data_IF_165954582261
#
_entry.id   IF_165954582261
#
_cell.length_a   1.000
_cell.length_b   1.000
_cell.length_c   1.000
_cell.angle_alpha   90.00
_cell.angle_beta   90.00
_cell.angle_gamma   90.00
#
_symmetry.space_group_name_H-M   'P 1'
#
loop_
_entity.id
_entity.type
_entity.pdbx_description
1 polymer ?
#
# COMPACT_ATOMS: atom_id res chain seq x y z
N UNK A 1 30.60 50.30 -4.73
CA UNK A 1 30.80 51.07 -2.97
C UNK A 1 31.63 50.91 -2.56
N UNK A 2 32.65 49.72 -1.84
CA UNK A 2 34.07 49.72 -1.28
C UNK A 2 34.81 50.62 -1.64
N UNK A 3 34.96 51.49 -2.77
CA UNK A 3 35.88 52.54 -2.78
C UNK A 3 35.57 53.58 -2.04
N UNK A 4 34.35 53.82 -2.10
CA UNK A 4 33.58 55.28 -1.75
C UNK A 4 33.73 55.35 -0.32
N UNK A 5 33.13 53.58 0.46
CA UNK A 5 33.30 54.29 2.12
C UNK A 5 34.52 53.91 2.60
N UNK A 6 35.75 53.16 2.01
CA UNK A 6 37.23 53.63 2.18
C UNK A 6 37.79 55.04 2.06
N UNK A 7 37.25 55.68 1.49
CA UNK A 7 37.93 56.94 1.12
C UNK A 7 36.95 57.78 1.92
N UNK A 8 35.96 57.74 2.84
CA UNK A 8 35.07 58.22 4.01
C UNK A 8 35.87 57.66 5.11
N UNK A 9 36.43 56.23 5.23
CA UNK A 9 37.07 56.32 6.30
C UNK A 9 38.64 56.59 6.82
N UNK A 10 38.93 56.60 5.72
CA UNK A 10 40.42 57.37 5.61
C UNK A 10 40.38 58.85 6.11
N UNK A 11 39.74 59.29 5.72
CA UNK A 11 39.40 60.77 5.67
C UNK A 11 38.39 61.61 7.14
N UNK A 12 37.58 60.67 7.92
CA UNK A 12 37.29 60.42 9.46
C UNK A 12 38.55 59.90 10.31
N UNK A 13 39.51 59.57 10.01
CA UNK A 13 40.37 58.87 10.78
C UNK A 13 41.21 59.78 10.67
N UNK A 14 41.77 60.89 9.84
CA UNK A 14 42.89 61.43 9.70
C UNK A 14 42.61 62.99 10.36
N UNK A 15 41.24 62.77 10.66
CA UNK A 15 41.16 64.45 10.97
C UNK A 15 40.25 64.17 12.73
N UNK A 16 41.16 62.88 13.68
CA UNK A 16 41.37 63.06 15.10
C UNK A 16 39.76 62.28 15.63
N UNK A 17 38.70 62.10 14.59
CA UNK A 17 37.04 62.03 15.05
C UNK A 17 37.19 60.27 15.01
N UNK A 18 37.93 60.08 15.74
CA UNK A 18 37.76 58.24 15.98
C UNK A 18 36.02 57.71 16.59
N UNK A 19 35.12 58.51 17.35
CA UNK A 19 34.15 58.54 17.68
C UNK A 19 32.81 58.50 16.45
N UNK A 20 33.46 59.48 15.42
CA UNK A 20 32.61 59.11 14.36
C UNK A 20 32.80 57.91 13.27
N UNK A 21 34.17 57.57 13.11
CA UNK A 21 34.31 56.78 12.11
C UNK A 21 33.70 55.14 13.04
N UNK A 22 33.88 55.08 14.01
CA UNK A 22 33.18 53.65 14.81
C UNK A 22 31.57 53.75 14.26
N UNK A 23 31.20 55.35 14.66
CA UNK A 23 29.20 54.69 14.42
C UNK A 23 29.49 54.58 12.86
N UNK A 24 30.25 55.39 11.71
CA UNK A 24 30.18 54.72 10.79
C UNK A 24 30.36 53.44 10.33
N UNK A 25 31.30 52.71 10.71
CA UNK A 25 31.44 51.19 10.49
C UNK A 25 30.43 50.34 11.47
N UNK A 26 29.76 50.83 12.12
CA UNK A 26 28.97 49.78 12.66
C UNK A 26 27.75 49.95 11.75
N UNK A 27 27.43 51.34 11.18
CA UNK A 27 26.36 51.20 10.24
C UNK A 27 26.52 50.06 9.35
N UNK A 28 27.94 50.44 8.35
CA UNK A 28 28.35 49.58 7.26
C UNK A 28 28.32 48.17 7.93
N UNK A 29 28.73 47.73 9.14
CA UNK A 29 28.04 46.39 9.53
C UNK A 29 26.75 45.76 9.67
N UNK A 30 25.97 46.74 10.37
CA UNK A 30 24.77 46.60 9.71
C UNK A 30 23.75 46.18 8.77
N UNK A 31 24.43 47.17 7.83
CA UNK A 31 23.78 47.21 5.97
C UNK A 31 24.09 45.99 5.83
N UNK A 32 25.49 45.38 6.03
CA UNK A 32 26.05 43.82 5.70
C UNK A 32 25.23 42.76 5.88
N UNK A 33 25.21 42.87 7.49
CA UNK A 33 24.58 41.85 7.89
C UNK A 33 22.86 42.03 7.62
N UNK A 34 22.15 42.95 7.37
CA UNK A 34 21.15 42.80 6.95
C UNK A 34 20.75 42.53 5.52
N UNK A 35 22.34 42.91 4.42
CA UNK A 35 22.16 42.03 2.74
C UNK A 35 22.21 40.64 3.21
N UNK A 36 23.13 40.24 4.18
CA UNK A 36 23.39 38.44 4.52
C UNK A 36 21.93 38.13 4.81
N UNK A 37 21.16 38.77 5.89
CA UNK A 37 19.66 37.70 6.45
C UNK A 37 19.08 37.64 5.05
N UNK A 38 18.90 39.11 4.33
CA UNK A 38 17.89 39.10 3.15
C UNK A 38 18.48 37.89 2.39
N UNK A 39 19.65 37.92 1.65
CA UNK A 39 20.03 36.89 0.87
C UNK A 39 19.88 35.15 1.45
N UNK A 40 20.00 35.29 2.70
CA UNK A 40 19.55 33.90 3.60
C UNK A 40 18.13 33.50 3.53
N UNK A 41 17.39 34.67 3.46
CA UNK A 41 16.03 34.82 3.75
C UNK A 41 15.53 34.27 2.52
N UNK A 42 15.95 34.75 1.07
CA UNK A 42 15.58 34.62 -0.18
C UNK A 42 15.67 33.25 -0.47
N UNK A 43 17.45 32.97 -0.49
CA UNK A 43 17.89 31.51 -0.54
C UNK A 43 17.07 30.51 0.48
N UNK A 44 16.45 30.38 1.32
CA UNK A 44 15.20 29.54 2.24
C UNK A 44 14.37 29.37 1.28
N UNK A 45 13.94 30.21 1.31
CA UNK A 45 12.32 30.52 0.66
C UNK A 45 11.92 29.80 -0.85
N UNK A 46 13.19 30.58 -1.48
CA UNK A 46 12.81 29.32 -3.00
C UNK A 46 13.54 28.20 -2.38
N UNK A 47 14.37 27.43 -1.56
CA UNK A 47 14.87 25.98 -1.34
C UNK A 47 12.89 25.39 -0.91
N UNK A 48 12.62 26.91 0.26
CA UNK A 48 11.00 25.73 0.77
C UNK A 48 10.09 25.50 -0.40
N UNK A 49 10.26 26.27 -1.44
CA UNK A 49 8.86 26.69 -1.99
C UNK A 49 9.45 25.37 -3.07
N UNK A 50 10.51 25.11 -3.57
CA UNK A 50 10.74 24.03 -4.46
C UNK A 50 10.71 22.64 -4.13
N UNK A 51 10.86 22.42 -2.76
CA UNK A 51 10.60 21.29 -1.72
C UNK A 51 9.00 21.41 -1.03
N UNK A 52 8.16 22.13 -1.42
CA UNK A 52 6.75 22.04 -1.59
C UNK A 52 6.33 21.75 -2.63
N UNK A 53 6.70 22.34 -3.74
CA UNK A 53 5.90 21.78 -5.65
C UNK A 53 6.33 20.30 -4.98
N UNK A 54 8.19 19.85 -4.94
CA UNK A 54 7.93 18.43 -5.35
C UNK A 54 7.10 17.92 -4.70
N UNK A 55 7.10 18.31 -2.94
CA UNK A 55 5.47 17.50 -2.24
C UNK A 55 4.48 17.11 -2.92
N UNK A 56 4.20 18.43 -3.47
CA UNK A 56 2.62 18.22 -3.55
C UNK A 56 2.40 17.37 -5.07
N UNK A 57 3.34 17.03 -6.16
CA UNK A 57 3.21 16.52 -7.05
C UNK A 57 3.59 15.06 -6.70
N UNK A 58 4.46 14.43 -6.04
CA UNK A 58 4.14 13.32 -5.11
C UNK A 58 2.67 13.05 -4.89
N UNK A 59 2.25 13.97 -4.05
CA UNK A 59 0.81 13.63 -3.08
C UNK A 59 -0.16 13.54 -4.68
N UNK A 60 -0.24 14.39 -5.37
CA UNK A 60 -0.66 14.46 -6.86
C UNK A 60 -1.10 13.21 -7.68
N UNK A 61 0.77 12.44 -7.18
CA UNK A 61 0.67 10.93 -8.66
C UNK A 61 -0.06 10.20 -7.28
N UNK A 62 0.48 9.81 -6.04
CA UNK A 62 -0.03 8.92 -4.67
C UNK A 62 -1.24 9.44 -5.14
N UNK A 63 -2.13 10.06 -4.90
CA UNK A 63 -3.93 10.24 -5.13
C UNK A 63 -3.89 8.86 -6.14
N UNK A 64 -3.53 9.69 -7.32
CA UNK A 64 -3.52 8.91 -8.58
C UNK A 64 -3.53 7.41 -8.25
N UNK A 65 -2.28 7.12 -8.11
CA UNK A 65 -2.30 5.31 -7.41
C UNK A 65 -2.69 4.80 -6.84
N UNK A 66 -2.98 5.20 -5.69
CA UNK A 66 -4.44 5.30 -4.54
C UNK A 66 -5.79 4.76 -5.15
N UNK A 67 -6.14 5.65 -5.91
CA UNK A 67 -7.42 5.89 -6.71
C UNK A 67 -7.57 4.15 -7.40
N UNK A 68 -6.19 4.02 -8.70
CA UNK A 68 -6.15 2.71 -9.24
C UNK A 68 -6.37 1.69 -8.00
N UNK A 69 -5.37 1.67 -7.23
CA UNK A 69 -5.65 0.33 -6.17
C UNK A 69 -6.27 0.15 -5.84
N UNK A 70 -7.44 1.26 -5.61
CA UNK A 70 -9.20 0.60 -5.07
C UNK A 70 -10.11 0.48 -6.11
N UNK A 71 -9.58 0.62 -7.51
CA UNK A 71 -10.39 -0.29 -8.53
C UNK A 71 -9.79 -1.79 -8.38
N UNK A 72 -8.91 -1.92 -8.07
CA UNK A 72 -7.89 -3.08 -7.94
C UNK A 72 -9.19 -4.10 -6.75
N UNK A 73 -8.99 -3.66 -5.51
CA UNK A 73 -9.56 -4.33 -4.40
C UNK A 73 -11.10 -4.27 -4.36
N UNK A 74 -11.62 -3.25 -5.19
CA UNK A 74 -13.20 -4.00 -5.93
C UNK A 74 -13.54 -5.09 -6.64
N UNK A 75 -12.44 -5.58 -7.46
CA UNK A 75 -12.46 -6.72 -8.18
C UNK A 75 -12.00 -7.86 -7.24
N UNK A 76 -10.60 -7.90 -6.62
CA UNK A 76 -10.52 -8.53 -5.35
C UNK A 76 -11.03 -9.05 -4.15
N UNK A 77 -12.34 -8.27 -3.70
CA UNK A 77 -13.62 -8.49 -3.00
C UNK A 77 -14.68 -9.44 -3.22
N UNK A 78 -14.60 -8.75 -4.52
CA UNK A 78 -16.02 -9.74 -5.18
C UNK A 78 -15.62 -10.74 -5.42
N UNK A 79 -14.30 -11.63 -5.44
CA UNK A 79 -13.68 -12.45 -6.17
C UNK A 79 -13.55 -13.12 -4.85
N UNK A 80 -13.29 -12.53 -3.87
CA UNK A 80 -13.19 -13.41 -2.54
C UNK A 80 -14.48 -13.66 -2.17
N UNK A 81 -15.06 -12.84 -1.87
CA UNK A 81 -17.16 -12.79 -1.76
C UNK A 81 -17.50 -13.70 -2.20
N UNK A 82 -17.12 -14.20 -3.82
CA UNK A 82 -17.96 -15.66 -4.61
C UNK A 82 -16.88 -16.52 -3.61
N UNK A 83 -15.67 -16.75 -3.81
CA UNK A 83 -14.99 -18.18 -3.31
C UNK A 83 -15.54 -18.27 -1.85
N UNK A 84 -15.57 -17.12 -0.47
CA UNK A 84 -16.63 -17.38 0.74
C UNK A 84 -18.31 -17.93 0.64
N UNK A 85 -19.22 -17.53 -0.78
CA UNK A 85 -19.95 -18.47 -0.73
C UNK A 85 -20.00 -19.69 -1.69
N UNK A 86 -18.91 -19.81 -2.16
CA UNK A 86 -18.64 -20.92 -2.57
C UNK A 86 -17.98 -22.10 -1.09
N UNK A 87 -17.21 -21.96 -0.55
CA UNK A 87 -16.56 -22.26 0.71
C UNK A 87 -17.63 -23.26 1.49
N UNK A 88 -19.00 -21.90 2.01
CA UNK A 88 -19.77 -22.11 2.61
C UNK A 88 -20.80 -23.16 1.70
N UNK A 89 -21.07 -23.09 1.00
CA UNK A 89 -21.86 -24.24 0.01
C UNK A 89 -20.71 -25.70 0.08
N UNK A 90 -19.75 -25.64 -0.08
CA UNK A 90 -18.70 -26.73 -0.34
C UNK A 90 -19.51 -27.53 1.52
N UNK A 91 -19.42 -26.71 2.38
CA UNK A 91 -19.23 -27.18 3.79
C UNK A 91 -20.73 -27.49 3.93
N UNK A 92 -21.75 -26.65 3.26
CA UNK A 92 -23.11 -27.48 3.51
C UNK A 92 -23.49 -28.69 3.27
N UNK A 93 -22.67 -28.68 1.58
CA UNK A 93 -23.29 -30.53 1.08
C UNK A 93 -22.31 -31.43 1.86
N UNK A 94 -21.19 -30.96 2.84
CA UNK A 94 -20.58 -31.90 3.36
C UNK A 94 -21.20 -32.75 4.54
N UNK A 95 -21.60 -31.24 5.39
CA UNK A 95 -22.64 -31.19 6.42
C UNK A 95 -24.60 -32.41 6.45
N UNK A 96 -24.42 -31.96 5.21
CA UNK A 96 -26.05 -33.00 5.10
C UNK A 96 -25.78 -34.05 4.57
N UNK A 97 -24.28 -34.57 3.98
CA UNK A 97 -23.98 -35.77 3.23
C UNK A 97 -24.96 -36.22 1.96
N UNK A 98 -25.70 -35.05 0.99
CA UNK A 98 -26.64 -35.34 -0.14
C UNK A 98 -25.53 -35.41 -1.63
N UNK A 99 -25.21 -36.88 -1.71
CA UNK A 99 -24.59 -37.31 -3.18
C UNK A 99 -25.59 -36.91 -4.68
N UNK A 100 -26.67 -36.29 -4.13
CA UNK A 100 -27.28 -35.40 -5.10
C UNK A 100 -26.21 -34.18 -5.65
N UNK A 101 -25.92 -33.81 -4.49
CA UNK A 101 -24.67 -32.55 -4.52
C UNK A 101 -23.28 -32.88 -5.32
N UNK A 102 -23.16 -33.82 -5.72
CA UNK A 102 -21.86 -34.15 -6.13
C UNK A 102 -21.39 -33.43 -7.33
N UNK A 103 -22.32 -33.45 -8.39
CA UNK A 103 -22.35 -32.33 -9.58
C UNK A 103 -21.62 -31.01 -9.20
N UNK A 104 -22.24 -30.21 -8.15
CA UNK A 104 -22.19 -28.93 -7.69
C UNK A 104 -20.58 -28.91 -6.82
N UNK A 105 -20.54 -29.92 -5.76
CA UNK A 105 -19.52 -30.11 -5.48
C UNK A 105 -18.06 -30.65 -6.31
N UNK A 106 -18.25 -30.91 -7.50
CA UNK A 106 -17.25 -31.15 -8.40
C UNK A 106 -16.88 -29.39 -8.96
N UNK A 107 -17.57 -28.55 -9.28
CA UNK A 107 -17.63 -27.30 -9.68
C UNK A 107 -16.92 -26.57 -8.74
N UNK A 108 -17.45 -26.51 -7.14
CA UNK A 108 -16.71 -26.04 -6.12
C UNK A 108 -15.20 -25.87 -6.04
N UNK A 109 -15.21 -27.57 -6.10
CA UNK A 109 -13.85 -28.17 -5.43
C UNK A 109 -12.53 -27.02 -5.95
N UNK A 110 -12.48 -27.03 -7.15
CA UNK A 110 -11.73 -26.50 -8.59
C UNK A 110 -11.08 -25.25 -7.39
N UNK A 111 -11.88 -24.07 -7.16
CA UNK A 111 -12.00 -23.35 -6.00
C UNK A 111 -10.97 -23.19 -4.98
N UNK A 112 -11.52 -23.98 -3.97
CA UNK A 112 -10.56 -25.08 -3.31
C UNK A 112 -9.54 -24.92 -3.67
N UNK A 113 -8.72 -25.71 -4.64
CA UNK A 113 -7.89 -26.51 -5.38
C UNK A 113 -6.76 -25.49 -5.72
N UNK A 114 -7.30 -24.09 -5.55
CA UNK A 114 -6.51 -23.19 -6.22
C UNK A 114 -5.81 -22.02 -5.34
N UNK A 115 -5.02 -21.34 -5.34
CA UNK A 115 -4.41 -20.00 -4.75
C UNK A 115 -4.11 -18.76 -5.85
N UNK A 116 -4.82 -18.18 -5.51
CA UNK A 116 -4.55 -16.78 -5.96
C UNK A 116 -3.67 -15.73 -5.19
N UNK A 117 -2.82 -15.25 -5.54
CA UNK A 117 -2.36 -13.98 -3.97
C UNK A 117 -2.62 -12.55 -4.62
N UNK A 118 -2.95 -11.72 -3.95
CA UNK A 118 -3.42 -10.61 -4.17
C UNK A 118 -2.56 -9.63 -3.78
N UNK A 119 -1.81 -9.17 -5.24
CA UNK A 119 -0.74 -8.25 -5.12
C UNK A 119 -1.00 -6.80 -5.01
N UNK A 120 -0.29 -6.31 -4.18
CA UNK A 120 -0.32 -5.03 -3.59
C UNK A 120 0.69 -3.83 -3.87
N UNK A 121 0.95 -2.78 -5.01
CA UNK A 121 1.81 -2.33 -5.33
C UNK A 121 1.64 -1.18 -5.38
N UNK A 122 2.61 0.27 -4.42
CA UNK A 122 2.78 1.16 -4.77
C UNK A 122 4.26 2.00 -4.72
N UNK A 123 4.39 1.88 -6.04
CA UNK A 123 5.68 2.34 -6.18
C UNK A 123 5.90 3.64 -6.00
N UNK A 124 5.33 4.68 -6.27
CA UNK A 124 5.25 5.84 -6.30
C UNK A 124 5.18 6.94 -4.36
N UNK A 125 4.09 5.47 -4.00
CA UNK A 125 4.50 5.87 -2.49
C UNK A 125 5.45 5.63 -2.02
N UNK A 126 6.22 4.58 -2.06
CA UNK A 126 7.31 3.56 -1.87
C UNK A 126 8.46 5.15 -2.14
N UNK A 127 8.77 5.15 -3.46
CA UNK A 127 9.59 5.77 -3.67
C UNK A 127 9.89 7.45 -2.71
N UNK A 128 7.82 8.23 -2.26
CA UNK A 128 8.21 9.34 -1.75
C UNK A 128 8.50 8.66 -0.13
N UNK A 129 8.18 7.52 0.23
CA UNK A 129 8.67 7.20 1.85
C UNK A 129 10.12 6.98 1.74
N UNK A 130 11.19 6.50 0.55
CA UNK A 130 12.11 6.21 0.98
C UNK A 130 13.14 7.43 0.43
N UNK A 131 12.67 9.12 -0.33
CA UNK A 131 13.13 10.19 -0.28
C UNK A 131 12.63 10.85 1.35
N UNK A 132 12.22 10.15 2.26
CA UNK A 132 12.29 10.80 3.55
C UNK A 132 11.04 12.54 3.12
N UNK A 133 10.40 12.68 1.88
CA UNK A 133 9.38 13.18 1.79
C UNK A 133 8.24 13.32 2.74
N UNK A 134 7.63 12.68 3.47
CA UNK A 134 7.15 12.02 4.58
C UNK A 134 7.48 13.09 6.09
N UNK A 135 8.72 13.48 5.95
CA UNK A 135 8.98 14.16 7.15
C UNK A 135 8.62 15.18 6.82
N UNK A 136 8.32 15.77 5.94
CA UNK A 136 8.06 17.42 5.73
C UNK A 136 6.43 17.97 5.23
N UNK A 137 6.22 16.57 5.56
CA UNK A 137 4.19 16.62 6.04
C UNK A 137 4.09 17.50 6.82
N UNK A 138 3.32 18.61 6.67
CA UNK A 138 2.58 19.08 8.37
C UNK A 138 1.51 18.89 8.66
N UNK A 139 0.67 17.94 8.05
CA UNK A 139 -0.32 17.08 8.46
C UNK A 139 -0.34 15.98 9.14
N UNK A 140 -0.19 15.66 10.29
CA UNK A 140 0.30 14.52 10.96
C UNK A 140 -0.74 13.60 11.00
N UNK A 141 -1.95 13.67 10.66
CA UNK A 141 -3.29 12.72 9.93
C UNK A 141 -2.50 11.95 9.16
N UNK A 142 -2.02 12.71 7.93
CA UNK A 142 -1.49 12.31 6.61
C UNK A 142 -0.32 11.37 6.98
N UNK A 143 0.29 11.81 7.90
CA UNK A 143 1.84 10.97 8.22
C UNK A 143 1.54 9.52 8.95
N UNK A 144 0.54 9.62 9.57
CA UNK A 144 -0.03 8.47 10.46
C UNK A 144 -0.53 7.43 9.54
N UNK A 145 -1.62 7.96 9.02
CA UNK A 145 -2.31 7.21 7.40
C UNK A 145 -1.09 6.43 6.81
N UNK A 146 0.10 6.96 6.70
CA UNK A 146 0.74 6.43 5.07
C UNK A 146 1.56 5.15 6.34
N UNK A 147 2.22 5.05 7.51
CA UNK A 147 2.42 4.61 8.48
C UNK A 147 1.55 3.26 8.58
N UNK A 148 0.17 3.80 8.97
CA UNK A 148 -1.01 2.80 8.49
C UNK A 148 -0.77 1.65 7.31
N UNK A 149 -0.46 2.58 6.44
CA UNK A 149 -0.81 1.76 4.84
C UNK A 149 0.65 0.62 5.11
N UNK A 150 1.70 0.69 5.26
CA UNK A 150 3.05 0.37 5.62
C UNK A 150 2.55 -0.83 6.35
N UNK A 151 2.02 -0.73 7.84
CA UNK A 151 1.70 -2.22 8.55
C UNK A 151 0.69 -2.62 8.13
N UNK A 152 -0.89 -2.40 7.06
CA UNK A 152 -1.47 -3.14 6.49
C UNK A 152 -1.20 -3.83 5.37
N UNK A 153 0.26 -3.11 4.64
CA UNK A 153 0.72 -3.97 3.72
C UNK A 153 1.55 -5.22 3.97
N UNK A 154 2.22 -5.05 5.03
CA UNK A 154 3.08 -6.25 5.89
C UNK A 154 1.83 -7.33 6.32
N UNK A 155 0.99 -6.66 6.97
CA UNK A 155 -0.07 -7.76 7.44
C UNK A 155 -1.25 -8.67 6.27
N UNK A 156 -0.84 -7.98 4.62
CA UNK A 156 -1.40 -8.98 3.68
C UNK A 156 -0.25 -9.62 3.12
N UNK A 157 1.29 -9.11 3.67
CA UNK A 157 2.26 -10.12 3.02
C UNK A 157 2.27 -11.63 3.99
N UNK A 158 2.31 -11.48 4.94
CA UNK A 158 1.99 -12.39 6.31
C UNK A 158 0.82 -13.41 5.94
N UNK A 159 -0.38 -12.63 5.54
CA UNK A 159 -1.82 -13.70 5.26
C UNK A 159 -1.47 -14.19 3.74
N UNK A 160 -0.72 -13.52 3.06
CA UNK A 160 -0.44 -14.11 1.42
C UNK A 160 0.52 -14.92 1.97
N UNK A 161 1.98 -15.68 2.84
CA UNK A 161 2.38 -16.01 3.16
C UNK A 161 1.68 -17.89 4.01
N UNK A 162 1.22 -17.35 5.10
CA UNK A 162 0.56 -18.36 5.44
C UNK A 162 -0.71 -19.11 4.37
N UNK A 163 -1.34 -18.19 3.50
CA UNK A 163 -2.16 -19.37 2.48
C UNK A 163 -1.23 -19.91 1.83
N UNK A 164 -0.42 -19.21 0.96
CA UNK A 164 0.40 -20.10 0.20
C UNK A 164 0.99 -21.29 0.90
N UNK A 165 1.58 -21.32 2.63
CA UNK A 165 1.94 -22.40 3.07
C UNK A 165 1.01 -22.93 3.11
N UNK A 166 -0.33 -22.64 3.88
CA UNK A 166 -1.48 -24.11 4.34
C UNK A 166 -1.94 -24.76 2.30
N UNK A 167 -1.37 -24.01 1.22
CA UNK A 167 -2.11 -24.66 0.15
C UNK A 167 -0.78 -25.59 -0.24
N UNK A 168 0.65 -24.92 0.10
CA UNK A 168 1.31 -26.13 -0.32
C UNK A 168 1.59 -27.07 0.60
N UNK A 169 1.88 -26.86 1.81
CA UNK A 169 1.59 -28.42 2.73
C UNK A 169 0.43 -29.12 3.60
N UNK A 170 -0.93 -28.33 3.17
CA UNK A 170 -2.71 -29.13 3.52
C UNK A 170 -3.58 -29.17 2.10
N UNK A 171 -3.41 -28.22 1.44
CA UNK A 171 -4.42 -28.16 0.26
C UNK A 171 -4.10 -29.11 -0.80
N UNK A 172 -3.03 -28.64 -1.76
CA UNK A 172 -2.42 -29.10 -2.67
C UNK A 172 -2.25 -30.98 -2.07
N UNK A 173 -1.50 -31.23 -1.44
CA UNK A 173 -1.18 -32.50 -1.17
C UNK A 173 -2.38 -33.24 -0.55
N UNK A 174 -3.44 -32.66 0.00
CA UNK A 174 -4.85 -33.47 -0.18
C UNK A 174 -5.47 -33.97 -1.35
N UNK A 175 -5.36 -32.89 -2.18
CA UNK A 175 -5.93 -32.71 -3.61
C UNK A 175 -5.23 -34.05 -4.49
N UNK A 176 -4.15 -34.02 -4.47
CA UNK A 176 -3.31 -34.93 -5.43
C UNK A 176 -3.40 -36.17 -4.87
N UNK A 177 -4.03 -36.66 -3.37
CA UNK A 177 -3.70 -37.92 -3.01
C UNK A 177 -5.30 -38.34 -3.35
N UNK A 178 -6.28 -37.65 -3.07
CA UNK A 178 -7.93 -38.18 -3.44
C UNK A 178 -8.69 -37.91 -4.38
N UNK A 179 -8.20 -36.63 -5.41
CA UNK A 179 -8.92 -36.17 -6.22
C UNK A 179 -8.66 -35.97 -7.84
N UNK A 180 -8.74 -36.40 -8.71
CA UNK A 180 -8.81 -36.52 -9.79
C UNK A 180 -8.86 -34.90 -10.67
N UNK A 181 -7.49 -34.04 -10.67
CA UNK A 181 -7.56 -31.99 -10.49
C UNK A 181 -8.35 -32.08 -11.85
N UNK A 182 -8.25 -32.68 -13.09
CA UNK A 182 -8.93 -32.33 -14.44
C UNK A 182 -10.36 -32.40 -14.07
N UNK A 183 -10.97 -33.27 -13.13
CA UNK A 183 -12.17 -33.28 -13.37
C UNK A 183 -13.00 -31.92 -13.02
N UNK A 184 -12.16 -31.49 -11.39
CA UNK A 184 -12.00 -30.01 -10.74
C UNK A 184 -11.99 -28.97 -11.25
N UNK A 185 -10.66 -28.66 -12.07
CA UNK A 185 -10.31 -27.48 -12.38
C UNK A 185 -11.06 -26.71 -13.02
N UNK A 186 -11.04 -25.70 -12.22
CA UNK A 186 -11.52 -24.13 -12.62
C UNK A 186 -11.55 -23.75 -14.01
N UNK A 187 -12.51 -22.73 -14.94
CA UNK A 187 -12.43 -22.69 -16.43
C UNK A 187 -11.22 -22.23 -17.04
N UNK A 188 -10.87 -21.27 -16.32
CA UNK A 188 -9.24 -21.25 -16.45
C UNK A 188 -7.82 -22.08 -16.75
N UNK A 189 -8.32 -23.04 -16.20
CA UNK A 189 -6.96 -24.13 -16.59
C UNK A 189 -7.70 -25.34 -17.34
N UNK A 190 -8.97 -25.30 -17.12
CA UNK A 190 -9.69 -26.36 -17.95
C UNK A 190 -9.24 -26.95 -19.53
N UNK A 191 -9.17 -26.05 -19.80
CA UNK A 191 -8.93 -25.92 -21.51
C UNK A 191 -7.80 -26.69 -21.99
N UNK A 192 -6.69 -26.76 -21.12
CA UNK A 192 -5.27 -27.37 -21.29
C UNK A 192 -5.21 -28.60 -20.79
N UNK A 193 -6.20 -29.47 -19.80
CA UNK A 193 -6.19 -30.38 -19.57
C UNK A 193 -6.67 -31.61 -19.81
N UNK A 194 -5.97 -33.18 -20.15
CA UNK A 194 -6.44 -33.85 -20.47
C UNK A 194 -7.77 -34.51 -19.52
N UNK A 195 -8.75 -35.11 -20.24
CA UNK A 195 -9.70 -35.64 -19.28
C UNK A 195 -9.83 -37.09 -19.42
N UNK A 196 -9.85 -37.54 -18.71
CA UNK A 196 -10.03 -38.72 -18.16
C UNK A 196 -9.13 -39.74 -17.01
N UNK A 197 -8.27 -40.35 -16.54
CA UNK A 197 -7.84 -41.40 -15.72
C UNK A 197 -8.22 -41.66 -14.64
N UNK A 198 -7.83 -42.11 -13.19
CA UNK A 198 -8.62 -42.51 -12.04
C UNK A 198 -9.78 -41.79 -11.46
N UNK A 199 -11.02 -42.15 -11.27
CA UNK A 199 -11.87 -41.68 -10.98
C UNK A 199 -12.14 -41.22 -9.59
N UNK A 200 -12.19 -40.17 -8.94
CA UNK A 200 -12.43 -39.17 -8.04
C UNK A 200 -13.81 -39.92 -7.29
N UNK A 201 -13.51 -40.46 -5.98
CA UNK A 201 -14.50 -41.00 -4.67
C UNK A 201 -14.99 -40.25 -3.79
N UNK A 202 -15.76 -39.35 -4.96
CA UNK A 202 -17.08 -38.17 -4.44
C UNK A 202 -18.20 -38.64 -3.04
N UNK A 203 -18.36 -39.99 -3.20
CA UNK A 203 -19.56 -40.74 -1.93
C UNK A 203 -18.64 -40.49 -0.89
N UNK A 204 -17.02 -41.39 -0.96
CA UNK A 204 -16.18 -41.06 0.36
C UNK A 204 -16.06 -39.20 0.57
N UNK A 205 -15.21 -38.62 -0.51
CA UNK A 205 -14.96 -37.04 -0.07
C UNK A 205 -16.38 -36.56 0.56
N UNK A 206 -17.64 -37.00 0.56
CA UNK A 206 -18.44 -36.08 1.22
C UNK A 206 -18.60 -35.85 2.39
N UNK A 207 -17.84 -37.12 2.90
CA UNK A 207 -18.05 -37.96 4.27
C UNK A 207 -16.16 -37.46 5.32
N UNK A 208 -15.78 -37.02 4.22
CA UNK A 208 -14.11 -36.60 4.90
C UNK A 208 -14.06 -35.47 6.04
N UNK A 209 -13.93 -35.77 6.89
CA UNK A 209 -13.23 -34.69 7.91
C UNK A 209 -12.20 -33.81 7.36
N UNK A 210 -11.50 -34.76 6.61
CA UNK A 210 -10.06 -34.12 6.04
C UNK A 210 -10.84 -32.98 5.52
N UNK A 211 -11.57 -33.04 4.15
CA UNK A 211 -12.17 -32.04 3.45
C UNK A 211 -13.07 -31.01 4.31
N UNK A 212 -13.66 -31.72 4.97
CA UNK A 212 -13.97 -30.67 6.10
C UNK A 212 -13.39 -29.76 6.74
N UNK A 213 -12.00 -29.94 7.12
CA UNK A 213 -10.90 -29.11 7.79
C UNK A 213 -10.65 -28.10 6.47
N UNK A 214 -10.33 -28.93 5.52
CA UNK A 214 -9.35 -28.26 4.33
C UNK A 214 -10.45 -27.04 3.97
N UNK A 215 -11.59 -27.13 3.47
CA UNK A 215 -12.68 -26.51 3.25
C UNK A 215 -13.10 -25.50 4.07
N UNK A 216 -12.79 -25.69 5.51
CA UNK A 216 -13.14 -24.57 6.86
C UNK A 216 -11.80 -23.80 7.28
N UNK A 217 -10.55 -24.17 6.96
CA UNK A 217 -9.24 -23.53 6.95
C UNK A 217 -9.40 -22.91 5.80
N UNK A 218 -9.87 -23.01 4.54
CA UNK A 218 -9.54 -21.97 3.51
C UNK A 218 -10.85 -20.78 3.70
N UNK A 219 -12.34 -21.27 3.90
CA UNK A 219 -13.02 -20.32 4.34
C UNK A 219 -12.62 -18.92 5.75
N UNK A 220 -11.68 -19.52 6.56
CA UNK A 220 -10.95 -19.11 7.53
C UNK A 220 -10.12 -17.18 6.96
N UNK A 221 -8.93 -18.01 6.20
CA UNK A 221 -8.35 -17.26 5.17
C UNK A 221 -9.34 -16.38 4.50
N UNK A 222 -10.17 -16.93 3.67
CA UNK A 222 -10.84 -15.69 3.14
C UNK A 222 -11.64 -14.60 3.85
N UNK A 223 -12.23 -15.41 4.72
CA UNK A 223 -12.76 -14.20 5.53
C UNK A 223 -11.72 -13.17 5.96
N UNK A 224 -10.82 -13.61 6.67
CA UNK A 224 -9.33 -12.77 7.01
C UNK A 224 -9.28 -11.99 5.96
N UNK A 225 -8.94 -12.10 4.78
CA UNK A 225 -8.59 -11.76 3.53
C UNK A 225 -9.44 -10.49 3.14
N UNK A 226 -10.91 -10.91 3.11
CA UNK A 226 -11.60 -9.78 2.95
C UNK A 226 -12.35 -9.02 4.03
N UNK A 227 -11.89 -9.00 5.46
CA UNK A 227 -11.73 -8.04 6.29
C UNK A 227 -10.20 -6.92 6.28
N UNK A 228 -9.33 -7.56 5.57
CA UNK A 228 -8.09 -7.27 5.55
C UNK A 228 -7.90 -5.98 3.91
N UNK A 229 -8.81 -6.55 3.45
CA UNK A 229 -9.54 -5.79 1.99
C UNK A 229 -10.31 -4.15 2.13
N UNK A 230 -11.26 -5.38 3.19
CA UNK A 230 -12.55 -3.82 4.30
C UNK A 230 -11.61 -2.84 4.41
N UNK A 231 -11.03 -3.16 5.22
CA UNK A 231 -10.04 -2.26 6.07
C UNK A 231 -9.32 -1.44 5.08
N UNK A 232 -8.11 -2.59 4.01
CA UNK A 232 -7.53 -1.07 2.88
C UNK A 232 -8.44 0.06 2.21
N UNK A 233 -9.75 -0.52 1.31
CA UNK A 233 -10.32 0.12 0.99
C UNK A 233 -10.97 1.70 1.97
N UNK A 234 -11.04 1.30 3.07
CA UNK A 234 -11.32 2.69 4.13
C UNK A 234 -9.63 2.97 4.15
N UNK A 235 -8.95 2.53 4.55
CA UNK A 235 -7.91 3.61 4.67
C UNK A 235 -7.22 4.72 3.47
N UNK A 236 -7.28 3.75 2.17
CA UNK A 236 -6.91 4.42 1.17
C UNK A 236 -7.94 5.61 0.57
N UNK A 237 -9.38 5.28 1.19
CA UNK A 237 -10.43 6.86 1.13
C UNK A 237 -9.78 7.89 2.39
N UNK A 238 -9.38 7.40 3.44
CA UNK A 238 -9.00 8.34 4.10
C UNK A 238 -8.28 9.01 3.75
N UNK A 239 -6.81 8.21 2.70
CA UNK A 239 -5.45 8.81 2.89
C UNK A 239 -5.62 9.69 1.51
N UNK A 240 -6.30 9.20 0.59
CA UNK A 240 -6.88 10.12 -1.02
C UNK A 240 -7.19 11.50 -0.01
N UNK A 241 -8.61 11.45 0.72
CA UNK A 241 -8.85 12.69 1.32
C UNK A 241 -8.43 13.67 2.07
N UNK A 242 -7.00 12.99 2.58
CA UNK A 242 -6.14 13.65 3.58
C UNK A 242 -5.20 14.67 2.62
N UNK A 243 -5.01 13.81 1.74
CA UNK A 243 -4.16 13.99 0.10
C UNK A 243 -4.82 15.32 0.17
N UNK A 244 -6.19 15.27 -0.54
CA UNK A 244 -6.75 16.68 -1.19
C UNK A 244 -6.84 17.93 -0.41
N UNK A 245 -6.72 17.64 0.79
CA UNK A 245 -6.99 18.70 1.65
C UNK A 245 -5.92 19.77 2.13
N UNK A 246 -4.30 18.39 2.01
CA UNK A 246 -2.90 18.42 2.24
C UNK A 246 -2.28 19.80 0.81
N UNK A 247 -3.19 19.50 0.13
CA UNK A 247 -3.28 20.05 -1.73
C UNK A 247 -4.06 21.70 -1.55
N UNK A 248 -4.93 21.34 -1.24
CA UNK A 248 -5.75 22.59 -0.72
C UNK A 248 -5.21 23.89 0.21
N UNK A 249 -4.16 23.06 0.83
CA UNK A 249 -3.77 24.40 1.87
C UNK A 249 -2.18 24.80 1.30
N UNK A 250 -1.71 23.97 0.25
CA UNK A 250 -0.29 23.85 0.52
C UNK A 250 -0.34 25.60 -0.61
#
# INVERSE_FOLDING_TARGET
MIKFFRKIRQNLLSEGRTTKYFKYALGEIILVVIGILIALSINNWNSERITTNKKIDYLVRISGELKNQKEDIKYYKDNVTSEIKSSKRILNILDSENLDSIPTLKKLLGNTATFWAVTLSYPVTDEFINQNLQSQIKNDSLKMYFKYLKELRDSFNIQIDYNQTQYTNTIEPYFVKNINYSEIAIDYFKNGLIQGGPKTNYENLIKSMELWNIATFKLETLNTGNELLNTLNRLLEKIILQIEKEIANS
#
